data_IF_322732813291
#
_entry.id   IF_322732813291
#
_cell.length_a   1.000
_cell.length_b   1.000
_cell.length_c   1.000
_cell.angle_alpha   90.00
_cell.angle_beta   90.00
_cell.angle_gamma   90.00
#
_symmetry.space_group_name_H-M   'P 1'
#
loop_
_entity.id
_entity.type
_entity.pdbx_description
1 polymer ?
#
# COMPACT_ATOMS: atom_id res chain seq x y z
N UNK A 1 -16.47 -1.29 -3.91
CA UNK A 1 -15.38 -2.25 -2.95
C UNK A 1 -14.12 -2.03 -3.90
N UNK A 2 -13.07 -2.24 -2.56
CA UNK A 2 -11.92 -2.19 -3.45
C UNK A 2 -11.23 -3.70 -3.88
N UNK A 3 -10.92 -4.13 -5.17
CA UNK A 3 -10.52 -5.17 -5.68
C UNK A 3 -8.29 -4.75 -6.15
N UNK A 4 -8.27 -5.98 -5.94
CA UNK A 4 -6.60 -6.20 -6.17
C UNK A 4 -6.44 -6.80 -7.84
N UNK A 5 -5.35 -6.48 -8.30
CA UNK A 5 -4.24 -7.02 -9.53
C UNK A 5 -3.25 -6.80 -9.43
N UNK A 6 -2.37 -7.75 -10.17
CA UNK A 6 -1.08 -7.49 -10.23
C UNK A 6 -0.80 -8.41 -11.24
N UNK A 7 0.36 -8.16 -11.81
CA UNK A 7 1.51 -9.08 -12.53
C UNK A 7 1.84 -10.51 -11.95
N UNK A 8 1.90 -11.36 -12.29
CA UNK A 8 2.06 -12.38 -11.13
C UNK A 8 3.83 -12.53 -11.64
N UNK A 9 4.69 -12.16 -12.73
CA UNK A 9 6.07 -12.46 -12.67
C UNK A 9 6.26 -10.97 -11.77
N UNK A 10 5.91 -10.21 -11.80
CA UNK A 10 5.94 -9.03 -10.57
C UNK A 10 6.59 -9.77 -9.46
N UNK A 11 4.70 -10.16 -9.17
CA UNK A 11 4.90 -10.81 -7.40
C UNK A 11 5.82 -12.20 -7.33
N UNK A 12 5.83 -12.60 -8.07
CA UNK A 12 6.86 -14.17 -8.03
C UNK A 12 8.59 -13.17 -8.00
N UNK A 13 8.68 -12.12 -8.75
CA UNK A 13 10.65 -11.44 -8.48
C UNK A 13 10.12 -10.60 -7.23
N UNK A 14 9.14 -9.90 -7.02
CA UNK A 14 9.02 -9.20 -5.57
C UNK A 14 9.34 -9.95 -4.17
N UNK A 15 8.61 -11.33 -4.59
CA UNK A 15 9.04 -12.03 -3.24
C UNK A 15 9.91 -12.46 -3.47
N UNK A 16 11.18 -12.91 -4.62
CA UNK A 16 12.78 -13.07 -4.49
C UNK A 16 13.20 -12.14 -4.01
N UNK A 17 13.29 -10.71 -4.23
CA UNK A 17 14.00 -9.75 -4.10
C UNK A 17 13.83 -9.18 -2.88
N UNK A 18 12.50 -9.22 -2.16
CA UNK A 18 11.92 -8.55 -1.02
C UNK A 18 11.92 -9.31 0.50
N UNK A 19 11.67 -10.69 -0.11
CA UNK A 19 10.68 -11.48 0.65
C UNK A 19 9.04 -10.98 0.81
N UNK A 20 8.52 -10.21 0.20
CA UNK A 20 6.75 -9.71 0.13
C UNK A 20 6.10 -10.27 -0.56
N UNK A 21 5.55 -11.15 -0.27
CA UNK A 21 4.28 -11.60 -1.09
C UNK A 21 3.07 -10.43 -1.47
N UNK A 22 2.83 -10.46 -3.14
CA UNK A 22 1.58 -9.34 -3.17
C UNK A 22 0.43 -9.75 -2.39
N UNK A 23 0.13 -10.89 -2.07
CA UNK A 23 -1.03 -11.57 -1.74
C UNK A 23 -1.21 -11.01 -0.32
N UNK A 24 0.13 -10.66 0.64
CA UNK A 24 0.31 -10.94 2.24
C UNK A 24 0.54 -9.16 1.86
N UNK A 25 0.82 -8.22 0.89
CA UNK A 25 1.06 -6.79 0.93
C UNK A 25 -0.43 -6.06 0.91
N UNK A 26 -1.27 -7.04 0.46
CA UNK A 26 -2.86 -6.56 -0.10
C UNK A 26 -3.37 -5.61 1.49
N UNK A 27 -2.85 -6.28 2.55
CA UNK A 27 -3.94 -6.16 4.17
C UNK A 27 -2.85 -4.66 4.33
N UNK A 28 -1.84 -4.35 3.89
CA UNK A 28 -1.85 -2.69 4.31
C UNK A 28 -2.43 -1.44 3.17
N UNK A 29 -2.57 -1.60 2.19
CA UNK A 29 -3.26 -1.20 1.49
C UNK A 29 -4.95 -1.13 2.44
N UNK A 30 -5.49 -1.55 2.90
CA UNK A 30 -6.83 -1.57 4.06
C UNK A 30 -6.77 -0.92 5.23
N UNK A 31 -5.13 -1.47 5.66
CA UNK A 31 -4.82 -0.86 6.72
C UNK A 31 -5.74 0.33 7.36
N UNK A 32 -6.25 0.49 8.83
CA UNK A 32 -6.98 1.40 9.21
C UNK A 32 -6.09 2.64 9.62
N UNK A 33 -4.45 2.45 9.43
CA UNK A 33 -3.49 3.11 10.39
C UNK A 33 -2.65 3.38 8.92
N UNK A 34 -2.95 3.00 7.86
CA UNK A 34 -2.00 3.45 6.89
C UNK A 34 -1.44 4.82 6.52
N UNK A 35 -0.62 5.21 5.74
CA UNK A 35 -0.35 5.85 5.72
C UNK A 35 -0.02 6.22 3.83
N UNK A 36 -1.13 6.91 3.46
CA UNK A 36 -0.98 7.24 1.89
C UNK A 36 -0.05 8.15 1.43
N UNK A 37 0.68 8.18 0.23
CA UNK A 37 1.34 9.30 -0.41
C UNK A 37 1.03 9.56 -1.49
N UNK A 38 1.10 10.38 -2.37
CA UNK A 38 1.02 10.39 -3.88
C UNK A 38 2.38 11.22 -4.55
N UNK A 39 2.72 9.73 -5.37
CA UNK A 39 4.18 9.52 -5.55
C UNK A 39 4.59 10.25 -6.80
N UNK A 40 3.34 9.99 -8.08
CA UNK A 40 3.59 10.97 -9.19
C UNK A 40 2.62 10.20 -10.13
N UNK A 41 2.12 10.83 -11.46
CA UNK A 41 1.40 10.35 -12.50
C UNK A 41 2.36 10.05 -13.35
N UNK A 42 1.76 9.09 -14.23
CA UNK A 42 2.71 8.24 -15.08
C UNK A 42 1.58 7.94 -16.25
N UNK A 43 1.61 8.21 -17.05
CA UNK A 43 0.66 8.39 -18.52
C UNK A 43 -0.77 8.73 -18.09
N UNK A 44 -1.05 9.49 -17.13
CA UNK A 44 -2.34 9.63 -16.97
C UNK A 44 -2.63 8.64 -15.68
N UNK A 45 -1.85 8.01 -15.01
CA UNK A 45 -2.42 6.87 -14.45
C UNK A 45 -1.60 7.48 -12.79
N UNK A 46 -2.32 7.51 -12.17
CA UNK A 46 -2.15 7.88 -10.85
C UNK A 46 -1.40 7.20 -9.82
N UNK A 47 -0.04 7.18 -8.91
CA UNK A 47 0.52 5.98 -8.02
C UNK A 47 0.61 6.56 -6.99
N UNK A 48 0.78 5.57 -6.03
CA UNK A 48 0.17 6.25 -4.69
C UNK A 48 1.84 4.96 -4.02
N UNK A 49 2.08 5.78 -2.98
CA UNK A 49 3.07 4.82 -2.20
C UNK A 49 2.19 5.15 -0.79
N UNK A 50 1.67 3.32 -0.12
CA UNK A 50 0.86 3.34 1.02
C UNK A 50 2.47 2.28 2.34
N UNK A 51 2.20 3.14 3.21
CA UNK A 51 2.82 2.32 4.25
C UNK A 51 2.09 1.44 5.13
N UNK A 52 2.04 0.46 5.50
CA UNK A 52 0.89 -0.18 6.54
C UNK A 52 1.41 -1.67 6.89
N UNK A 53 0.82 -2.12 7.33
CA UNK A 53 0.77 -3.45 7.91
C UNK A 53 0.35 -4.48 7.38
N UNK A 54 1.35 -5.57 6.87
CA UNK A 54 1.36 -6.27 5.71
C UNK A 54 0.97 -7.80 6.80
N UNK A 55 0.28 -8.64 6.29
CA UNK A 55 0.24 -10.29 6.92
C UNK A 55 1.31 -10.35 7.57
N UNK A 56 1.05 -11.41 8.88
CA UNK A 56 2.37 -11.59 9.48
C UNK A 56 3.21 -10.12 9.94
N UNK A 57 2.49 -9.16 10.40
CA UNK A 57 2.30 -8.47 11.49
C UNK A 57 3.94 -7.32 10.78
N UNK A 58 4.05 -7.25 9.34
CA UNK A 58 5.35 -6.73 8.93
C UNK A 58 4.61 -5.10 8.30
N UNK A 59 5.16 -3.88 8.89
CA UNK A 59 5.09 -3.14 8.00
C UNK A 59 5.85 -2.89 6.74
N UNK A 60 5.12 -2.57 5.73
CA UNK A 60 5.61 -2.64 4.37
C UNK A 60 5.54 -1.08 4.01
N UNK A 61 6.27 -0.63 2.85
CA UNK A 61 5.58 0.29 1.96
C UNK A 61 5.35 -0.46 0.49
N UNK A 62 4.10 -0.29 -0.17
CA UNK A 62 3.67 -1.15 -1.44
C UNK A 62 3.59 0.52 -2.31
N UNK A 63 3.69 0.25 -3.18
CA UNK A 63 3.44 0.99 -4.42
C UNK A 63 2.47 0.18 -5.40
N UNK A 64 1.67 1.24 -5.66
CA UNK A 64 0.55 0.78 -6.64
C UNK A 64 -0.25 1.83 -7.04
N UNK A 65 -1.09 1.47 -8.37
CA UNK A 65 -1.83 2.32 -8.75
C UNK A 65 -3.26 2.11 -8.53
N UNK A 66 -4.26 2.95 -8.40
CA UNK A 66 -5.66 2.84 -8.23
C UNK A 66 -6.42 3.60 -9.25
N UNK A 67 -6.92 2.97 -9.68
CA UNK A 67 -8.26 3.27 -10.61
C UNK A 67 -9.86 3.09 -10.43
N UNK A 68 -10.86 3.54 -11.47
CA UNK A 68 -12.46 3.05 -10.82
C UNK A 68 -12.39 1.90 -11.68
N UNK A 69 -13.04 1.03 -11.33
CA UNK A 69 -13.53 -0.38 -12.20
C UNK A 69 -14.65 0.04 -13.66
N UNK A 70 -14.62 -0.22 -14.65
CA UNK A 70 -15.50 0.14 -15.49
C UNK A 70 -16.87 0.16 -15.05
N UNK A 71 -17.99 0.06 -13.72
CA UNK A 71 -18.62 -0.17 -13.23
C UNK A 71 -18.91 1.72 -12.96
N UNK A 72 -18.11 1.99 -12.53
CA UNK A 72 -17.90 3.44 -11.89
C UNK A 72 -18.27 3.63 -10.58
N UNK A 73 -18.05 2.45 -10.13
CA UNK A 73 -18.56 2.40 -8.72
C UNK A 73 -17.09 1.53 -7.27
N UNK A 74 -16.70 0.39 -8.05
CA UNK A 74 -15.92 -0.08 -7.54
C UNK A 74 -14.22 0.33 -8.04
N UNK A 75 -13.08 0.14 -6.95
CA UNK A 75 -11.61 0.70 -7.17
C UNK A 75 -11.48 -0.62 -7.15
N UNK A 76 -10.16 -0.29 -8.36
CA UNK A 76 -8.83 -1.61 -8.59
C UNK A 76 -7.69 -1.25 -8.15
N UNK A 77 -6.99 -1.73 -6.60
CA UNK A 77 -5.65 -0.99 -7.10
C UNK A 77 -4.73 -2.28 -7.55
N UNK A 78 -3.76 -2.05 -8.46
CA UNK A 78 -2.52 -2.59 -9.01
C UNK A 78 -1.82 -2.40 -8.06
N UNK A 79 -1.22 -3.83 -7.77
CA UNK A 79 0.41 -3.96 -7.16
C UNK A 79 1.24 -3.40 -7.46
N UNK A 80 2.45 -3.18 -7.68
CA UNK A 80 3.42 -2.98 -8.53
C UNK A 80 4.61 -3.51 -7.99
N UNK A 81 4.74 -3.07 -6.85
CA UNK A 81 6.04 -3.56 -5.80
C UNK A 81 5.89 -3.47 -4.53
N UNK A 82 6.54 -4.43 -3.62
CA UNK A 82 6.17 -4.55 -2.36
C UNK A 82 7.66 -4.59 -1.21
N UNK A 83 7.72 -3.72 -0.32
CA UNK A 83 9.44 -3.70 0.62
C UNK A 83 9.08 -3.24 1.95
N UNK A 84 9.68 -4.12 2.60
CA UNK A 84 9.55 -3.80 4.13
C UNK A 84 9.87 -2.05 4.03
N UNK A 85 8.90 -1.96 4.93
CA UNK A 85 9.18 -0.34 5.46
C UNK A 85 10.63 0.06 6.35
N UNK A 86 11.38 1.21 5.47
CA UNK A 86 12.48 1.64 6.12
C UNK A 86 12.65 2.46 7.18
N UNK A 87 13.42 1.95 8.74
CA UNK A 87 13.22 2.81 9.94
C UNK A 87 12.12 3.89 10.36
N UNK A 88 12.74 4.71 8.92
CA UNK A 88 12.07 5.89 9.09
C UNK A 88 10.45 6.21 8.94
N UNK A 89 10.49 5.13 7.96
CA UNK A 89 8.65 4.62 7.53
C UNK A 89 8.02 4.12 8.46
N UNK A 90 8.71 2.90 9.32
CA UNK A 90 8.05 2.32 10.16
C UNK A 90 8.26 2.80 11.23
N UNK A 91 9.02 3.84 11.95
CA UNK A 91 8.24 4.97 13.11
C UNK A 91 7.39 5.89 13.00
N UNK A 92 6.90 6.71 11.42
CA UNK A 92 6.00 7.14 11.30
C UNK A 92 4.76 6.21 11.55
N UNK A 93 4.25 5.76 11.04
CA UNK A 93 3.32 4.24 10.94
C UNK A 93 3.11 4.20 12.31
N UNK A 94 4.19 3.71 13.22
CA UNK A 94 3.92 3.05 14.48
C UNK A 94 3.48 4.94 15.66
N UNK A 95 3.85 5.88 15.03
CA UNK A 95 3.51 7.08 15.48
C UNK A 95 2.08 7.01 15.61
N UNK A 96 1.38 7.13 14.38
CA UNK A 96 -0.03 7.43 13.96
C UNK A 96 -0.66 6.28 14.15
N UNK A 97 -0.17 5.15 14.22
CA UNK A 97 -0.71 3.58 15.11
C UNK A 97 -0.89 3.68 16.72
N UNK A 98 -0.35 4.41 17.79
CA UNK A 98 -0.09 4.95 18.57
C UNK A 98 -1.30 5.95 19.55
N UNK A 99 -1.19 6.89 18.57
CA UNK A 99 -1.82 7.96 18.44
C UNK A 99 -3.57 7.49 18.35
N UNK A 100 -4.03 6.12 17.84
CA UNK A 100 -4.89 5.90 16.94
C UNK A 100 -5.61 6.37 15.56
N UNK A 101 -4.70 6.59 15.01
CA UNK A 101 -4.63 6.68 13.37
C UNK A 101 -4.45 8.83 13.46
N UNK A 102 -4.82 8.75 12.02
CA UNK A 102 -4.91 10.48 11.59
C UNK A 102 -5.83 11.09 11.54
N UNK A 103 -6.15 12.12 12.36
CA UNK A 103 -7.42 13.14 12.71
C UNK A 103 -7.05 14.29 12.04
N UNK A 104 -7.62 14.63 10.90
CA UNK A 104 -7.56 16.34 10.95
C UNK A 104 -8.27 17.00 11.99
N UNK A 105 -9.20 16.91 12.90
CA UNK A 105 -9.49 17.57 13.97
C UNK A 105 -7.76 17.68 15.17
N UNK A 106 -7.19 17.34 15.01
CA UNK A 106 -6.35 16.76 15.76
C UNK A 106 -4.73 17.73 15.78
N UNK A 107 -5.05 18.56 14.82
CA UNK A 107 -4.17 19.47 13.97
C UNK A 107 -3.79 20.74 14.99
#
# INVERSE_FOLDING_TARGET
MLFFEWDPRKAARNLRDHGIDFGAARAALVDPFRIEEIDQVVDGELRLRTTGMAEGQVVVLVAHANREAENGIDEIARIIHARKASPGERSEYERIRASGGWNPADR
#
